data_IF_973265098233
#
_entry.id   IF_973265098233
#
_cell.length_a   1.000
_cell.length_b   1.000
_cell.length_c   1.000
_cell.angle_alpha   90.00
_cell.angle_beta   90.00
_cell.angle_gamma   90.00
#
_symmetry.space_group_name_H-M   'P 1'
#
loop_
_entity.id
_entity.type
_entity.pdbx_description
1 polymer ?
#
# COMPACT_ATOMS: atom_id res chain seq x y z
N UNK A 1 -16.38 12.75 25.16
CA UNK A 1 -16.46 14.32 24.69
C UNK A 1 -15.29 14.13 23.20
N UNK A 2 -14.42 12.89 23.06
CA UNK A 2 -13.68 12.94 21.90
C UNK A 2 -14.28 12.40 20.82
N UNK A 3 -15.08 11.21 21.19
CA UNK A 3 -16.20 9.97 20.37
C UNK A 3 -16.97 10.79 19.95
N UNK A 4 -17.74 12.13 20.59
CA UNK A 4 -18.55 12.59 19.82
C UNK A 4 -18.48 13.32 18.84
N UNK A 5 -17.10 14.11 18.57
CA UNK A 5 -16.90 14.65 18.02
C UNK A 5 -15.98 14.69 16.48
N UNK A 6 -15.68 13.01 16.20
CA UNK A 6 -14.95 12.33 15.46
C UNK A 6 -16.29 11.32 15.05
N UNK A 7 -17.17 11.08 15.71
CA UNK A 7 -18.45 10.68 14.85
C UNK A 7 -19.19 11.98 13.50
N UNK A 8 -19.17 13.44 14.45
CA UNK A 8 -19.76 14.17 13.57
C UNK A 8 -19.02 14.54 12.25
N UNK A 9 -17.90 14.82 12.39
CA UNK A 9 -17.09 15.22 10.83
C UNK A 9 -17.26 13.59 10.38
N UNK A 10 -17.13 12.52 10.16
CA UNK A 10 -16.60 11.51 9.38
C UNK A 10 -18.24 10.68 9.38
N UNK A 11 -19.18 10.42 9.50
CA UNK A 11 -20.76 9.84 9.12
C UNK A 11 -21.48 10.42 8.42
N UNK A 12 -21.03 12.01 7.85
CA UNK A 12 -21.38 12.38 6.66
C UNK A 12 -20.81 12.47 5.36
N UNK A 13 -19.54 11.55 5.50
CA UNK A 13 -18.70 11.72 4.30
C UNK A 13 -19.55 10.96 3.33
N UNK A 14 -19.69 11.42 2.03
CA UNK A 14 -20.40 10.68 1.29
C UNK A 14 -19.35 9.32 0.58
N UNK A 15 -19.73 8.17 1.22
CA UNK A 15 -18.92 7.11 0.75
C UNK A 15 -19.74 6.45 -0.09
N UNK A 16 -19.20 5.89 -1.43
CA UNK A 16 -19.86 5.38 -2.58
C UNK A 16 -18.79 3.83 -2.35
N UNK A 17 -19.20 2.87 -3.21
CA UNK A 17 -18.59 1.31 -2.96
C UNK A 17 -18.02 1.50 -4.42
N UNK A 18 -18.72 2.57 -5.27
CA UNK A 18 -18.48 2.71 -6.71
C UNK A 18 -16.71 3.36 -6.87
N UNK A 19 -16.05 2.54 -7.71
CA UNK A 19 -14.29 3.10 -7.62
C UNK A 19 -14.63 4.49 -8.76
N UNK A 20 -14.12 5.15 -8.31
CA UNK A 20 -14.09 6.70 -9.15
C UNK A 20 -12.81 6.50 -10.02
N UNK A 21 -12.87 7.41 -10.87
CA UNK A 21 -11.62 7.72 -11.98
C UNK A 21 -10.48 8.78 -11.14
N UNK A 22 -11.25 9.35 -10.22
CA UNK A 22 -9.98 9.95 -9.39
C UNK A 22 -8.93 8.48 -8.54
N UNK A 23 -9.70 8.08 -7.82
CA UNK A 23 -9.14 6.94 -7.05
C UNK A 23 -7.85 5.88 -7.73
N UNK A 24 -8.25 5.53 -9.26
CA UNK A 24 -7.58 4.87 -9.68
C UNK A 24 -6.42 5.64 -10.11
N UNK A 25 -6.39 6.68 -11.29
CA UNK A 25 -5.72 8.13 -11.21
C UNK A 25 -4.45 7.72 -10.16
N UNK A 26 -5.15 7.99 -8.54
CA UNK A 26 -4.62 8.10 -7.49
C UNK A 26 -3.30 7.07 -6.97
N UNK A 27 -4.26 6.07 -7.30
CA UNK A 27 -3.51 4.45 -7.04
C UNK A 27 -2.11 4.51 -7.79
N UNK A 28 -2.77 4.19 -9.50
CA UNK A 28 -1.29 4.44 -10.41
C UNK A 28 -0.51 5.40 -10.11
N UNK A 29 -0.62 6.85 -9.51
CA UNK A 29 0.44 7.67 -9.25
C UNK A 29 1.10 7.10 -8.44
N UNK A 30 0.72 6.69 -6.80
CA UNK A 30 0.82 6.06 -5.87
C UNK A 30 2.12 4.96 -5.80
N UNK A 31 1.81 4.15 -6.88
CA UNK A 31 2.25 3.39 -7.48
C UNK A 31 3.57 3.37 -8.34
N UNK A 32 3.81 4.42 -8.94
CA UNK A 32 4.88 4.72 -9.90
C UNK A 32 5.57 5.46 -8.95
N UNK A 33 5.29 6.15 -8.12
CA UNK A 33 6.09 7.03 -7.00
C UNK A 33 7.06 6.23 -5.84
N UNK A 34 5.74 5.25 -5.63
CA UNK A 34 6.95 3.96 -4.33
C UNK A 34 7.70 3.19 -5.23
N UNK A 35 7.46 3.09 -6.51
CA UNK A 35 8.42 2.12 -7.71
C UNK A 35 9.59 2.98 -8.18
N UNK A 36 9.60 4.32 -7.76
CA UNK A 36 10.76 5.23 -8.00
C UNK A 36 11.53 5.45 -6.54
N UNK A 37 11.09 5.69 -5.59
CA UNK A 37 11.27 6.06 -4.34
C UNK A 37 12.19 4.76 -3.52
N UNK A 38 12.02 3.22 -4.74
CA UNK A 38 13.11 2.24 -3.99
C UNK A 38 14.43 2.39 -3.33
N UNK A 39 15.09 2.63 -2.73
CA UNK A 39 16.55 2.58 -2.60
C UNK A 39 17.39 1.78 -2.43
N UNK A 40 17.99 1.00 -3.61
CA UNK A 40 18.89 -0.26 -3.65
C UNK A 40 20.26 0.25 -3.03
N UNK A 41 20.79 -0.38 -1.68
CA UNK A 41 21.62 0.00 -0.87
C UNK A 41 22.64 -1.29 -1.27
N UNK A 42 22.38 -2.18 -1.89
CA UNK A 42 23.85 -3.47 -2.28
C UNK A 42 23.41 -4.48 -2.78
N UNK A 43 23.97 -4.72 -4.52
CA UNK A 43 23.72 -5.45 -4.93
C UNK A 43 24.89 -6.27 -5.35
N UNK A 44 25.24 -7.54 -5.53
CA UNK A 44 26.19 -8.26 -6.00
C UNK A 44 25.68 -9.02 -7.78
N UNK A 45 24.93 -8.35 -8.16
CA UNK A 45 24.53 -9.25 -9.67
C UNK A 45 23.06 -10.03 -8.95
N UNK A 46 22.41 -10.30 -8.13
CA UNK A 46 21.13 -10.86 -7.56
C UNK A 46 20.23 -10.07 -7.95
N UNK A 47 19.39 -8.98 -8.12
CA UNK A 47 18.47 -8.50 -8.79
C UNK A 47 18.89 -7.38 -9.94
N UNK A 48 17.85 -7.88 -11.39
CA UNK A 48 16.28 -8.23 -10.94
C UNK A 48 16.32 -9.59 -10.57
N UNK A 49 15.34 -9.97 -9.96
CA UNK A 49 15.30 -11.59 -9.45
C UNK A 49 14.77 -12.43 -10.69
N UNK A 50 15.44 -13.17 -11.24
CA UNK A 50 14.48 -13.74 -12.09
C UNK A 50 13.45 -14.98 -12.51
N UNK A 51 12.47 -14.98 -13.23
CA UNK A 51 11.09 -15.74 -13.10
C UNK A 51 11.82 -16.87 -12.55
N UNK A 52 10.97 -17.31 -11.51
CA UNK A 52 10.79 -18.77 -10.89
C UNK A 52 10.25 -18.56 -9.50
N UNK A 53 10.26 -20.01 -8.70
CA UNK A 53 10.42 -20.08 -7.70
C UNK A 53 10.67 -19.16 -6.47
N UNK A 54 10.09 -18.32 -5.92
CA UNK A 54 10.65 -17.75 -4.58
C UNK A 54 10.43 -17.91 -3.77
N UNK A 55 11.25 -18.07 -2.29
CA UNK A 55 10.89 -18.49 -1.07
C UNK A 55 11.14 -17.20 -0.11
N UNK A 56 10.10 -16.57 0.19
CA UNK A 56 9.18 -15.05 0.50
C UNK A 56 9.41 -15.64 1.91
N UNK A 57 10.33 -14.98 2.94
CA UNK A 57 10.33 -14.84 4.26
C UNK A 57 9.93 -13.59 5.04
N UNK A 58 9.83 -13.98 6.37
CA UNK A 58 9.38 -12.86 6.94
C UNK A 58 7.99 -12.30 7.53
N UNK A 59 7.49 -12.10 8.60
CA UNK A 59 6.30 -11.69 9.26
C UNK A 59 5.88 -10.42 8.45
N UNK A 60 6.88 -9.55 7.63
CA UNK A 60 6.50 -8.12 7.16
C UNK A 60 6.27 -8.43 5.51
N UNK A 61 6.29 -9.82 5.14
CA UNK A 61 5.70 -9.81 3.74
C UNK A 61 4.41 -10.02 3.48
N UNK A 62 3.64 -10.47 4.79
CA UNK A 62 2.20 -10.49 4.59
C UNK A 62 1.61 -9.17 5.70
N UNK A 63 2.41 -8.86 6.80
CA UNK A 63 2.48 -7.67 7.81
C UNK A 63 3.23 -6.37 7.35
N UNK A 64 2.50 -6.33 5.91
CA UNK A 64 3.67 -4.80 5.04
C UNK A 64 3.21 -3.46 6.16
N UNK A 65 4.24 -2.86 6.34
CA UNK A 65 3.83 -1.15 6.79
C UNK A 65 4.04 -0.39 5.52
N UNK A 66 2.41 0.25 5.33
CA UNK A 66 2.40 1.13 4.33
C UNK A 66 2.79 2.67 4.75
N UNK A 67 3.00 2.58 6.07
CA UNK A 67 2.52 4.38 6.89
C UNK A 67 2.90 4.22 8.20
N UNK A 68 3.40 5.23 8.89
CA UNK A 68 3.82 5.25 10.07
C UNK A 68 2.10 5.44 10.90
N UNK A 69 2.03 6.16 12.07
CA UNK A 69 0.82 5.79 13.20
C UNK A 69 0.31 7.21 13.18
N UNK A 70 -0.57 7.79 13.55
CA UNK A 70 -0.94 9.10 14.27
C UNK A 70 -1.52 9.48 13.27
N UNK A 71 -1.83 10.76 13.17
CA UNK A 71 -2.53 12.04 12.25
C UNK A 71 -2.20 11.41 10.76
N UNK A 72 -1.30 11.04 10.77
CA UNK A 72 -0.73 10.64 8.82
C UNK A 72 -1.52 9.32 8.72
N UNK A 73 -2.36 8.47 9.74
CA UNK A 73 -2.86 7.52 9.46
C UNK A 73 -3.84 7.57 8.46
N UNK A 74 -3.62 6.77 7.07
CA UNK A 74 -4.81 6.71 6.37
C UNK A 74 -6.00 5.23 6.11
N UNK A 75 -6.93 5.70 5.76
CA UNK A 75 -7.82 4.56 5.66
C UNK A 75 -8.18 4.21 4.33
N UNK A 76 -7.38 3.46 3.68
CA UNK A 76 -7.44 3.32 2.28
C UNK A 76 -8.70 2.23 1.84
N UNK A 77 -8.84 1.86 0.77
CA UNK A 77 -9.77 0.46 0.85
C UNK A 77 -9.12 -0.46 0.53
N UNK A 78 -8.40 -0.65 -0.20
CA UNK A 78 -7.11 -1.78 -0.48
C UNK A 78 -5.98 -1.32 -0.15
N UNK A 79 -5.04 -2.15 0.89
CA UNK A 79 -3.53 -2.38 1.37
C UNK A 79 -2.60 -3.19 0.68
N UNK A 80 -1.91 -3.47 -0.88
CA UNK A 80 -1.19 -4.30 -1.36
C UNK A 80 -0.30 -4.88 -0.33
N UNK A 81 -0.18 -6.19 0.02
CA UNK A 81 1.25 -6.68 0.98
C UNK A 81 2.35 -7.00 -0.15
N UNK A 82 3.57 -7.31 0.51
CA UNK A 82 4.74 -7.66 -0.80
C UNK A 82 4.43 -9.03 -1.45
N UNK A 83 3.52 -10.16 -0.18
CA UNK A 83 2.99 -11.29 -0.88
C UNK A 83 2.30 -11.47 -2.18
N UNK A 84 1.32 -10.36 -1.98
CA UNK A 84 0.37 -9.97 -3.29
C UNK A 84 0.83 -9.53 -4.32
N UNK A 85 1.83 -8.17 -4.23
CA UNK A 85 2.42 -7.65 -5.14
C UNK A 85 3.40 -8.36 -5.78
N UNK A 86 4.24 -9.43 -5.27
CA UNK A 86 4.91 -10.48 -6.12
C UNK A 86 3.67 -11.51 -7.08
N UNK A 87 3.02 -12.09 -6.69
CA UNK A 87 2.14 -12.83 -7.06
C UNK A 87 1.53 -12.23 -8.35
N UNK A 88 1.16 -11.08 -7.83
CA UNK A 88 0.13 -10.05 -9.35
C UNK A 88 1.48 -9.84 -10.36
N UNK A 89 2.60 -9.55 -9.77
CA UNK A 89 3.84 -8.93 -10.38
C UNK A 89 4.70 -9.99 -11.30
N UNK A 90 4.44 -11.54 -11.13
CA UNK A 90 5.07 -12.49 -11.92
C UNK A 90 6.51 -13.09 -11.59
#
# INVERSE_FOLDING_TARGET
>A
MKEVFFHMLYDNIPVTDAITERELRHEALSEQAGGEAVVLLKNNGTLPIKKGAVALYGPGARETITGGTGSGKVNGRRSINIEEGLKEGG
#
